data_IF_279792894748
#
_entry.id   IF_279792894748
#
_cell.length_a   1.000
_cell.length_b   1.000
_cell.length_c   1.000
_cell.angle_alpha   90.00
_cell.angle_beta   90.00
_cell.angle_gamma   90.00
#
_symmetry.space_group_name_H-M   'P 1'
#
loop_
_entity.id
_entity.type
_entity.pdbx_description
1 polymer ?
#
# COMPACT_ATOMS: atom_id res chain seq x y z
N UNK A 1 -22.12 2.03 -1.76
CA UNK A 1 -23.18 0.65 -2.22
C UNK A 1 -22.92 -0.57 -1.15
N UNK A 2 -24.12 -0.71 -0.58
CA UNK A 2 -24.05 -2.22 0.61
C UNK A 2 -24.24 -3.30 -0.75
N UNK A 3 -22.62 -4.20 0.24
CA UNK A 3 -22.71 -5.40 -0.42
C UNK A 3 -23.80 -6.33 0.24
N UNK A 4 -23.94 -7.34 -0.87
CA UNK A 4 -25.19 -7.97 -0.33
C UNK A 4 -24.74 -8.61 0.52
N UNK A 5 -24.74 -9.75 1.81
CA UNK A 5 -24.05 -10.70 2.47
C UNK A 5 -24.33 -11.58 2.24
N UNK A 6 -25.35 -12.05 0.89
CA UNK A 6 -25.70 -13.48 0.76
C UNK A 6 -24.29 -13.60 -0.45
N UNK A 7 -23.93 -14.78 -0.72
CA UNK A 7 -22.88 -15.26 -1.57
C UNK A 7 -23.48 -15.71 -2.64
N UNK A 8 -22.88 -15.37 -4.05
CA UNK A 8 -22.82 -15.68 -5.35
C UNK A 8 -23.90 -17.08 -5.34
N UNK A 9 -24.97 -17.34 -6.22
CA UNK A 9 -25.80 -18.46 -6.36
C UNK A 9 -24.59 -19.53 -6.75
N UNK A 10 -23.54 -19.84 -7.53
CA UNK A 10 -22.83 -20.78 -8.17
C UNK A 10 -21.98 -21.07 -6.89
N UNK A 11 -21.49 -20.10 -6.11
CA UNK A 11 -20.21 -20.31 -4.96
C UNK A 11 -21.48 -21.23 -3.73
N UNK A 12 -22.65 -20.68 -3.39
CA UNK A 12 -23.58 -21.40 -2.78
C UNK A 12 -23.93 -23.27 -2.99
N UNK A 13 -24.57 -23.35 -4.22
CA UNK A 13 -24.63 -24.33 -4.89
C UNK A 13 -23.16 -25.12 -4.58
N UNK A 14 -21.56 -24.74 -4.87
CA UNK A 14 -20.23 -25.42 -4.23
C UNK A 14 -20.14 -26.13 -3.35
N UNK A 15 -20.65 -24.48 -2.37
CA UNK A 15 -20.23 -24.99 -0.64
C UNK A 15 -21.13 -26.35 -0.37
N UNK A 16 -22.91 -26.51 -0.81
CA UNK A 16 -23.45 -27.15 -0.21
C UNK A 16 -22.95 -28.72 -0.56
N UNK A 17 -22.50 -28.96 -2.07
CA UNK A 17 -21.92 -29.62 -2.54
C UNK A 17 -20.35 -30.56 -1.21
N UNK A 18 -19.73 -29.58 -0.79
CA UNK A 18 -18.59 -29.46 -0.18
C UNK A 18 -18.14 -29.69 1.45
N UNK A 19 -19.53 -29.18 1.90
CA UNK A 19 -19.45 -29.17 3.04
C UNK A 19 -20.72 -29.90 3.92
N UNK A 20 -20.40 -30.43 4.93
CA UNK A 20 -21.84 -30.74 5.67
C UNK A 20 -22.50 -30.31 5.88
N UNK A 21 -22.23 -28.28 6.55
CA UNK A 21 -22.34 -27.36 7.42
C UNK A 21 -22.23 -26.28 6.26
N UNK A 22 -22.43 -25.93 5.40
CA UNK A 22 -22.04 -24.81 4.47
C UNK A 22 -22.78 -23.35 5.09
N UNK A 23 -23.41 -23.25 5.57
CA UNK A 23 -23.90 -22.00 6.49
C UNK A 23 -23.01 -21.77 7.50
N UNK A 24 -22.50 -22.77 8.37
CA UNK A 24 -21.03 -22.60 9.40
C UNK A 24 -19.85 -22.21 9.01
N UNK A 25 -20.01 -22.85 7.32
CA UNK A 25 -18.51 -22.49 6.67
C UNK A 25 -18.78 -20.50 5.69
N UNK A 26 -20.13 -20.37 5.42
CA UNK A 26 -20.37 -18.98 5.31
C UNK A 26 -19.69 -17.99 5.94
N UNK A 27 -20.70 -18.32 7.24
CA UNK A 27 -20.06 -17.58 8.70
C UNK A 27 -18.73 -17.07 8.76
N UNK A 28 -18.15 -18.41 9.06
CA UNK A 28 -16.59 -18.40 9.19
C UNK A 28 -15.95 -17.90 7.99
N UNK A 29 -16.42 -17.99 6.76
CA UNK A 29 -15.68 -17.16 5.75
C UNK A 29 -15.77 -15.59 5.89
N UNK A 30 -17.31 -15.03 6.16
CA UNK A 30 -17.48 -14.09 6.27
C UNK A 30 -16.74 -13.09 7.82
N UNK A 31 -16.33 -13.66 8.48
CA UNK A 31 -15.78 -13.66 9.66
C UNK A 31 -13.95 -13.62 9.76
N UNK A 32 -13.42 -14.30 9.08
CA UNK A 32 -11.96 -13.80 8.48
C UNK A 32 -12.19 -12.81 7.38
N UNK A 33 -13.36 -12.39 6.99
CA UNK A 33 -12.87 -11.31 5.92
C UNK A 33 -12.41 -10.19 6.40
N UNK A 34 -11.55 -9.55 5.89
CA UNK A 34 -10.81 -8.05 6.21
C UNK A 34 -11.93 -7.17 6.40
N UNK A 35 -11.91 -6.45 6.80
CA UNK A 35 -12.60 -4.99 7.13
C UNK A 35 -12.16 -3.91 5.48
N UNK A 36 -13.13 -3.69 4.36
CA UNK A 36 -13.11 -2.83 3.67
C UNK A 36 -11.78 -1.61 3.99
N UNK A 37 -11.35 -1.22 5.24
CA UNK A 37 -11.13 -0.28 5.68
C UNK A 37 -9.45 -0.41 5.52
N UNK A 38 -9.51 -2.16 6.25
CA UNK A 38 -7.80 -2.24 6.43
C UNK A 38 -7.28 -2.57 4.99
N UNK A 39 -8.28 -3.68 3.78
CA UNK A 39 -7.54 -3.25 2.85
C UNK A 39 -7.21 -2.34 1.75
N UNK A 40 -8.47 -1.16 1.96
CA UNK A 40 -7.96 0.13 1.88
C UNK A 40 -7.13 0.76 2.29
N UNK A 41 -6.28 0.95 2.92
CA UNK A 41 -5.38 1.09 3.84
C UNK A 41 -4.08 -0.24 3.20
N UNK A 42 -4.03 -1.63 3.51
CA UNK A 42 -3.34 -2.15 2.86
C UNK A 42 -3.07 -1.78 1.45
N UNK A 43 -3.89 -1.32 0.28
CA UNK A 43 -3.46 -1.15 -1.16
C UNK A 43 -2.99 0.14 -0.98
N UNK A 44 -2.81 1.15 -0.55
CA UNK A 44 -2.38 2.64 -0.91
C UNK A 44 -1.65 2.12 -0.56
N UNK A 45 -0.89 1.62 0.40
CA UNK A 45 0.68 0.97 1.17
C UNK A 45 1.41 -0.15 -0.18
N UNK A 46 0.63 -0.83 -0.81
CA UNK A 46 1.28 -1.80 -1.89
C UNK A 46 1.16 -1.26 -2.94
N UNK A 47 0.39 -0.04 -3.33
CA UNK A 47 0.40 0.83 -4.40
C UNK A 47 1.09 1.98 -4.51
N UNK A 48 1.96 2.20 -3.27
CA UNK A 48 3.03 3.14 -3.34
C UNK A 48 4.17 1.90 -3.30
N UNK A 49 4.60 1.20 -3.29
CA UNK A 49 5.32 -0.01 -3.37
C UNK A 49 5.74 -1.07 -4.80
N UNK A 50 4.31 -0.83 -5.45
CA UNK A 50 4.49 -0.90 -6.76
C UNK A 50 5.21 0.14 -7.90
N UNK A 51 5.98 0.47 -7.68
CA UNK A 51 6.75 1.46 -8.49
C UNK A 51 8.16 1.43 -8.53
N UNK A 52 8.80 1.38 -9.50
CA UNK A 52 10.49 0.92 -9.22
C UNK A 52 11.08 1.91 -8.97
N UNK A 53 10.83 3.48 -8.95
CA UNK A 53 11.21 4.59 -8.88
C UNK A 53 11.08 4.89 -7.31
N UNK A 54 10.01 4.37 -6.81
CA UNK A 54 9.99 4.53 -5.03
C UNK A 54 10.60 3.59 -4.89
N UNK A 55 10.86 2.26 -5.41
CA UNK A 55 11.63 1.23 -4.78
C UNK A 55 12.97 1.57 -5.01
N UNK A 56 13.30 2.28 -5.84
CA UNK A 56 15.04 2.58 -5.84
C UNK A 56 15.18 3.85 -5.20
N UNK A 57 13.99 4.91 -4.70
CA UNK A 57 14.14 5.82 -3.42
C UNK A 57 14.57 5.49 -2.14
N UNK A 58 13.19 4.03 -1.73
CA UNK A 58 13.53 3.31 -0.37
C UNK A 58 14.61 2.64 -0.62
N UNK A 59 15.25 2.02 -1.14
CA UNK A 59 16.29 1.45 -1.31
C UNK A 59 17.66 2.93 -0.63
N UNK A 60 17.94 4.09 -1.65
CA UNK A 60 18.87 4.68 -1.47
C UNK A 60 18.43 5.23 -0.03
N UNK A 61 17.35 5.00 0.46
CA UNK A 61 16.69 5.87 2.14
C UNK A 61 16.82 4.88 3.30
N UNK A 62 17.64 3.21 2.42
CA UNK A 62 18.01 2.27 3.49
C UNK A 62 18.56 2.38 4.44
N UNK A 63 19.83 3.20 4.61
CA UNK A 63 21.17 3.28 5.47
C UNK A 63 21.32 4.58 5.75
N UNK A 64 20.24 5.57 5.12
CA UNK A 64 20.71 7.10 5.61
C UNK A 64 19.69 7.85 4.96
N UNK A 65 19.33 9.31 5.30
CA UNK A 65 18.75 10.22 4.97
C UNK A 65 19.48 10.81 3.74
N UNK A 66 18.59 11.31 2.62
CA UNK A 66 18.82 12.12 1.64
C UNK A 66 17.87 12.93 1.38
N UNK A 67 18.77 14.03 0.72
CA UNK A 67 17.98 15.28 0.07
C UNK A 67 17.03 15.20 -0.89
N UNK A 68 16.52 15.84 -1.70
CA UNK A 68 15.99 16.06 -3.02
C UNK A 68 16.73 16.17 -4.13
N UNK A 69 17.63 16.72 -3.93
CA UNK A 69 18.64 16.62 -4.56
C UNK A 69 19.88 15.42 -5.08
N UNK A 70 20.32 14.68 -3.77
CA UNK A 70 20.47 13.00 -4.16
C UNK A 70 19.96 11.96 -4.44
N UNK A 71 18.18 12.28 -4.17
CA UNK A 71 17.35 11.46 -5.12
C UNK A 71 17.12 11.84 -6.19
N UNK A 72 17.09 13.06 -6.72
CA UNK A 72 17.56 12.87 -8.13
C UNK A 72 18.74 12.56 -9.14
N UNK A 73 19.87 12.31 -8.21
CA UNK A 73 20.75 11.27 -8.60
C UNK A 73 20.62 9.97 -8.53
N UNK A 74 19.90 9.65 -7.93
CA UNK A 74 19.36 8.51 -7.77
C UNK A 74 18.71 7.98 -8.66
N UNK A 75 17.54 8.74 -9.04
CA UNK A 75 16.58 8.80 -10.20
C UNK A 75 17.43 8.63 -11.33
N UNK A 76 18.36 9.54 -11.92
CA UNK A 76 18.23 10.22 -12.92
C UNK A 76 17.07 10.90 -13.05
N UNK A 77 16.21 11.82 -12.43
CA UNK A 77 15.05 12.76 -12.66
C UNK A 77 14.77 13.83 -12.52
N UNK A 78 14.26 14.82 -12.97
CA UNK A 78 14.13 16.41 -12.45
C UNK A 78 13.15 16.12 -10.87
N UNK A 79 13.90 16.97 -10.37
CA UNK A 79 13.02 17.57 -9.23
C UNK A 79 11.94 17.73 -9.18
N UNK A 80 10.70 17.89 -9.91
CA UNK A 80 9.62 17.49 -9.74
C UNK A 80 8.62 15.79 -9.89
N UNK A 81 9.13 15.31 -10.41
CA UNK A 81 9.16 13.91 -10.72
C UNK A 81 9.94 13.07 -9.05
N UNK A 82 10.85 13.67 -8.92
CA UNK A 82 11.25 13.09 -7.24
C UNK A 82 10.38 13.50 -6.46
N UNK A 83 9.90 14.90 -6.54
CA UNK A 83 8.90 15.46 -5.61
C UNK A 83 7.20 14.89 -5.34
N UNK A 84 7.25 13.80 -6.34
CA UNK A 84 5.82 13.61 -6.98
C UNK A 84 6.38 11.82 -6.12
N UNK A 85 7.11 10.83 -6.44
CA UNK A 85 7.54 10.36 -5.71
C UNK A 85 7.71 10.04 -4.20
N UNK A 86 8.46 11.06 -3.81
CA UNK A 86 8.25 11.35 -2.38
C UNK A 86 6.49 11.78 -1.51
N UNK A 87 6.02 12.57 -2.18
CA UNK A 87 4.49 12.52 -2.03
C UNK A 87 4.09 11.80 -1.80
N UNK A 88 4.05 10.47 -2.86
CA UNK A 88 3.21 9.48 -2.37
C UNK A 88 3.93 8.44 -1.58
N UNK A 89 4.88 8.38 -1.37
CA UNK A 89 5.42 7.61 -0.15
C UNK A 89 5.21 8.12 1.02
N UNK A 90 4.87 9.60 1.27
CA UNK A 90 4.78 10.14 2.44
C UNK A 90 3.09 9.99 2.68
N UNK A 91 2.07 9.99 1.50
CA UNK A 91 1.16 9.92 1.64
C UNK A 91 0.43 8.59 2.42
N UNK A 92 1.70 7.37 1.63
CA UNK A 92 1.50 6.14 2.20
C UNK A 92 2.17 6.09 3.40
N UNK A 93 2.40 6.66 3.90
CA UNK A 93 3.36 6.69 5.15
C UNK A 93 5.07 5.96 5.48
N UNK A 94 5.19 5.80 4.23
CA UNK A 94 6.51 5.10 3.95
C UNK A 94 7.83 5.86 4.17
N UNK A 95 7.94 7.16 3.69
CA UNK A 95 8.78 8.62 4.46
C UNK A 95 8.48 9.64 5.37
N UNK A 96 9.54 10.03 5.96
CA UNK A 96 9.39 10.87 6.52
C UNK A 96 10.34 11.93 6.14
N UNK A 97 10.18 13.12 6.57
CA UNK A 97 11.08 14.62 6.06
C UNK A 97 11.39 15.34 7.32
N UNK A 98 12.18 15.81 7.38
CA UNK A 98 12.65 16.82 8.05
C UNK A 98 13.64 18.50 7.55
N UNK A 99 13.45 19.32 7.68
CA UNK A 99 14.16 20.23 7.40
C UNK A 99 15.28 20.60 7.94
N UNK A 100 16.28 21.00 7.29
CA UNK A 100 17.88 21.19 7.61
C UNK A 100 18.10 22.43 6.91
N UNK A 101 18.09 23.67 7.86
CA UNK A 101 18.36 24.71 6.58
C UNK A 101 17.35 25.02 5.51
N UNK A 102 18.04 25.62 4.41
CA UNK A 102 17.03 25.57 3.13
C UNK A 102 16.56 24.01 2.28
N UNK A 103 16.96 23.22 2.87
CA UNK A 103 16.96 21.95 2.17
C UNK A 103 16.15 20.61 2.90
N UNK A 104 15.11 20.14 2.57
CA UNK A 104 14.79 18.82 3.23
C UNK A 104 15.31 17.62 2.95
N UNK A 105 15.61 16.76 4.46
CA UNK A 105 15.65 15.66 3.88
C UNK A 105 14.88 14.24 4.38
N UNK A 106 15.17 13.43 3.64
CA UNK A 106 13.87 11.91 3.80
C UNK A 106 14.35 11.35 4.75
N UNK A 107 13.55 10.31 5.09
CA UNK A 107 13.93 8.92 5.35
C UNK A 107 13.17 7.74 5.85
N UNK A 108 13.54 6.72 5.50
CA UNK A 108 12.22 5.81 5.69
C UNK A 108 11.08 6.13 7.29
N UNK A 109 10.01 5.92 7.43
CA UNK A 109 9.45 6.38 8.13
C UNK A 109 10.01 5.79 9.93
#
# INVERSE_FOLDING_TARGET
MSRTDSPPDDAQDALERLYDDPEARIVDLQNVRPSDQDVAGQAAVFKALGSENRLRVLEALRDSECCGCELQVVLDAPQSTVSTHLRKLKEAGLVKSRKKGKWSYYRIA
#
